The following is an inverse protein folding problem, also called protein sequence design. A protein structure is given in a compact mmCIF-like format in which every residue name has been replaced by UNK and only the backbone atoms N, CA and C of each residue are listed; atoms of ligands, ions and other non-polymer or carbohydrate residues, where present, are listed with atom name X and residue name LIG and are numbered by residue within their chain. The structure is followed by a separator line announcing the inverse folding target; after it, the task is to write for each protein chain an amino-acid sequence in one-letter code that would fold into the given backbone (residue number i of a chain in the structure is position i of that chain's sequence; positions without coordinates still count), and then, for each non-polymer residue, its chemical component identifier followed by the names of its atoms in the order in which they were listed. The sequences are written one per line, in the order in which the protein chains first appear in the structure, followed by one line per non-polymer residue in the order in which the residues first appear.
data_IF_330165738219
#
_entry.id   IF_330165738219
#
_cell.length_a   1.000
_cell.length_b   1.000
_cell.length_c   1.000
_cell.angle_alpha   90.00
_cell.angle_beta   90.00
_cell.angle_gamma   90.00
#
_symmetry.space_group_name_H-M   'P 1'
#
loop_
_entity.id
_entity.type
_entity.pdbx_description
1 polymer ?
#
# COMPACT_ATOMS: atom_id res chain seq x y z
N UNK A 1 -75.79 -16.79 1.47
CA UNK A 1 -74.63 -17.58 0.32
C UNK A 1 -73.12 -16.52 0.59
N UNK A 2 -72.03 -17.56 0.97
CA UNK A 2 -71.03 -17.73 0.30
C UNK A 2 -70.88 -16.65 -1.05
N UNK A 3 -69.81 -16.24 -1.02
CA UNK A 3 -67.89 -16.98 -1.05
C UNK A 3 -67.22 -15.16 -1.07
N UNK A 4 -66.14 -15.18 -0.37
CA UNK A 4 -64.63 -15.16 -0.56
C UNK A 4 -64.39 -14.09 -1.20
N UNK A 5 -62.78 -13.75 -0.06
CA UNK A 5 -62.26 -13.11 -0.25
C UNK A 5 -61.19 -13.33 -1.27
N UNK A 6 -60.52 -12.85 -1.93
CA UNK A 6 -58.97 -13.20 -2.42
C UNK A 6 -57.81 -12.08 -1.99
N UNK A 7 -56.65 -12.31 -0.74
CA UNK A 7 -55.45 -11.72 -0.96
C UNK A 7 -54.85 -12.12 -1.74
N UNK A 8 -54.36 -10.70 -2.36
CA UNK A 8 -52.91 -10.76 -3.14
C UNK A 8 -51.77 -9.90 -2.42
N UNK A 9 -50.99 -10.86 -1.95
CA UNK A 9 -49.68 -10.26 -1.43
C UNK A 9 -48.61 -9.60 -2.47
N UNK A 10 -48.43 -8.33 -2.44
CA UNK A 10 -47.00 -7.89 -2.80
C UNK A 10 -46.02 -8.27 -2.31
N UNK A 11 -45.53 -8.56 -3.19
CA UNK A 11 -44.32 -9.24 -2.67
C UNK A 11 -42.96 -8.03 -2.53
N UNK A 12 -42.56 -8.08 -1.75
CA UNK A 12 -41.04 -7.09 -1.26
C UNK A 12 -39.92 -7.47 -2.08
N UNK A 13 -39.76 -6.75 -3.06
CA UNK A 13 -38.03 -6.49 -4.20
C UNK A 13 -37.09 -6.21 -2.83
N UNK A 14 -36.57 -6.68 -2.32
CA UNK A 14 -35.31 -7.34 -1.91
C UNK A 14 -34.23 -6.81 -2.91
N UNK A 15 -34.01 -5.06 -3.31
CA UNK A 15 -32.60 -5.57 -4.10
C UNK A 15 -31.60 -6.10 -2.86
N UNK A 16 -31.11 -6.70 -3.43
CA UNK A 16 -29.51 -7.14 -3.06
C UNK A 16 -28.65 -6.24 -3.90
N UNK A 17 -28.13 -5.16 -3.42
CA UNK A 17 -26.88 -4.34 -3.70
C UNK A 17 -25.88 -5.51 -2.95
N UNK A 18 -25.38 -6.25 -3.89
CA UNK A 18 -23.92 -6.79 -3.58
C UNK A 18 -22.98 -6.10 -3.69
N UNK A 19 -22.42 -5.04 -2.55
CA UNK A 19 -21.24 -4.66 -2.04
C UNK A 19 -19.86 -5.50 -3.12
N UNK A 20 -19.83 -4.69 -4.34
CA UNK A 20 -19.08 -4.69 -5.21
C UNK A 20 -17.17 -4.73 -4.69
N UNK A 21 -16.81 -5.48 -4.02
CA UNK A 21 -15.94 -5.46 -3.21
C UNK A 21 -14.78 -4.71 -4.07
N UNK A 22 -14.54 -3.44 -3.78
CA UNK A 22 -13.60 -2.81 -4.68
C UNK A 22 -12.29 -3.53 -4.87
N UNK A 23 -11.94 -4.04 -5.86
CA UNK A 23 -10.55 -4.87 -6.16
C UNK A 23 -9.39 -3.81 -5.71
N UNK A 24 -8.30 -4.53 -5.02
CA UNK A 24 -7.29 -4.23 -4.59
C UNK A 24 -6.13 -4.09 -5.57
N UNK A 25 -5.29 -3.59 -5.78
CA UNK A 25 -4.15 -3.23 -7.02
C UNK A 25 -3.14 -4.11 -6.39
N UNK A 26 -2.55 -4.94 -7.31
CA UNK A 26 -1.41 -5.83 -7.32
C UNK A 26 -0.48 -4.74 -6.80
N UNK A 27 -0.01 -4.26 -5.90
CA UNK A 27 1.61 -3.42 -5.82
C UNK A 27 1.99 -3.61 -4.83
N UNK A 28 3.68 -4.00 -4.82
CA UNK A 28 4.12 -4.58 -3.16
C UNK A 28 5.34 -3.62 -2.79
N UNK A 29 5.95 -3.27 -1.34
CA UNK A 29 7.03 -3.42 -1.19
C UNK A 29 7.48 -3.93 0.02
N UNK A 30 8.91 -4.93 -0.69
CA UNK A 30 9.77 -5.62 -0.01
C UNK A 30 10.77 -4.95 0.67
N UNK A 31 11.00 -4.53 1.86
CA UNK A 31 12.54 -3.27 1.75
C UNK A 31 13.55 -3.99 1.20
N UNK A 32 13.94 -5.31 1.21
CA UNK A 32 15.54 -5.56 1.12
C UNK A 32 15.41 -6.33 -0.74
N UNK A 33 14.08 -5.72 -1.20
CA UNK A 33 14.31 -6.35 -3.07
C UNK A 33 14.91 -5.32 -3.89
N UNK A 34 15.45 -6.12 -4.96
CA UNK A 34 16.28 -4.86 -5.62
C UNK A 34 15.39 -3.73 -6.20
N UNK A 35 15.55 -2.65 -7.28
CA UNK A 35 14.38 -2.25 -7.50
C UNK A 35 15.34 -2.14 -8.92
N UNK A 36 14.80 -2.18 -10.21
CA UNK A 36 15.08 -2.42 -11.77
C UNK A 36 15.92 -1.33 -12.09
N UNK A 37 17.23 -0.57 -12.66
CA UNK A 37 17.67 -0.02 -13.10
C UNK A 37 17.94 1.28 -11.62
N UNK A 38 18.66 0.17 -10.63
CA UNK A 38 19.26 1.47 -9.74
C UNK A 38 19.95 0.38 -8.81
N UNK A 39 20.68 0.95 -8.36
CA UNK A 39 21.61 0.18 -7.18
C UNK A 39 21.45 0.28 -5.75
N UNK A 40 20.04 0.74 -5.87
CA UNK A 40 18.98 0.29 -4.42
C UNK A 40 18.28 -0.53 -4.24
N UNK A 41 18.45 -1.03 -2.85
CA UNK A 41 16.87 -1.73 -2.60
C UNK A 41 15.31 -1.16 -3.08
N UNK A 42 14.68 -1.58 -2.32
CA UNK A 42 13.18 -1.25 -2.16
C UNK A 42 12.70 -0.05 -1.05
N UNK A 43 13.55 -0.15 0.14
CA UNK A 43 14.14 1.20 0.80
C UNK A 43 15.57 1.52 0.98
N UNK A 44 15.86 2.24 0.65
CA UNK A 44 17.37 2.94 0.67
C UNK A 44 17.95 4.30 1.59
N UNK A 45 18.54 4.46 3.02
CA UNK A 45 19.10 3.04 3.28
C UNK A 45 18.39 1.71 3.62
N UNK A 46 18.85 0.75 4.04
CA UNK A 46 18.05 -0.25 4.85
C UNK A 46 17.75 -0.13 6.01
N UNK A 47 19.05 0.54 6.70
CA UNK A 47 19.29 0.28 8.58
C UNK A 47 19.79 1.59 8.90
N UNK A 48 19.74 1.60 10.11
CA UNK A 48 20.58 3.20 10.34
C UNK A 48 20.53 3.72 9.98
N UNK A 49 19.17 4.40 10.14
CA UNK A 49 19.04 6.41 9.37
C UNK A 49 19.82 6.75 10.52
N UNK A 50 20.59 7.86 10.23
CA UNK A 50 20.75 9.14 11.23
C UNK A 50 20.27 10.25 11.08
N UNK A 51 19.62 10.78 11.43
CA UNK A 51 19.23 12.53 11.55
C UNK A 51 19.85 13.25 10.44
N UNK A 52 18.53 13.16 9.19
CA UNK A 52 19.04 13.92 8.37
C UNK A 52 19.44 13.52 7.27
N UNK A 53 19.39 11.92 7.33
CA UNK A 53 19.82 11.17 6.14
C UNK A 53 18.70 11.15 4.92
N UNK A 54 18.73 10.72 4.12
CA UNK A 54 17.46 10.84 3.43
C UNK A 54 17.23 9.53 2.98
N UNK A 55 16.27 9.29 3.65
CA UNK A 55 15.12 7.89 3.17
C UNK A 55 14.60 7.67 1.70
N UNK A 56 14.72 6.95 0.97
CA UNK A 56 13.98 7.03 -0.16
C UNK A 56 13.28 5.38 -0.22
N UNK A 57 12.10 5.14 -0.25
CA UNK A 57 10.66 4.42 -0.71
C UNK A 57 10.57 4.24 -2.23
N UNK A 58 11.09 3.42 -2.50
CA UNK A 58 10.09 2.48 -3.91
C UNK A 58 8.59 1.25 -3.47
N UNK A 59 7.59 1.39 -4.31
CA UNK A 59 6.83 0.21 -4.83
C UNK A 59 6.93 -0.23 -5.86
N UNK A 60 6.57 -1.54 -6.20
CA UNK A 60 6.08 -1.99 -7.52
C UNK A 60 4.52 -1.96 -7.77
N UNK A 61 4.45 -2.03 -8.69
CA UNK A 61 3.37 -2.20 -9.30
C UNK A 61 2.72 -2.93 -10.61
N UNK A 62 2.19 -4.16 -10.38
CA UNK A 62 2.07 -4.91 -11.74
C UNK A 62 0.82 -4.16 -12.25
N UNK A 63 1.01 -3.48 -13.49
CA UNK A 63 0.10 -2.75 -13.96
C UNK A 63 -0.75 -2.89 -15.29
N UNK A 64 0.09 -4.30 -15.82
CA UNK A 64 -0.56 -5.36 -17.12
C UNK A 64 -0.35 -6.70 -16.67
N UNK A 65 -0.68 -7.24 -18.28
CA UNK A 65 -0.46 -8.78 -17.88
C UNK A 65 -1.32 -9.57 -17.35
N UNK A 66 -1.41 -10.76 -16.79
CA UNK A 66 -1.98 -11.86 -16.40
C UNK A 66 -2.35 -11.97 -14.76
N UNK A 67 -3.40 -11.92 -14.16
CA UNK A 67 -3.57 -11.91 -12.70
C UNK A 67 -4.89 -10.47 -12.40
N UNK A 68 -3.83 -9.27 -11.33
CA UNK A 68 -4.84 -8.48 -10.90
C UNK A 68 -4.03 -7.53 -11.54
N UNK A 69 -3.93 -7.15 -12.63
CA UNK A 69 -2.93 -5.38 -13.16
C UNK A 69 -3.76 -4.52 -12.61
N UNK A 70 -3.56 -3.89 -11.81
CA UNK A 70 -3.60 -2.38 -11.81
C UNK A 70 -2.83 -0.94 -12.28
N UNK A 71 -3.24 -0.16 -12.63
CA UNK A 71 -3.03 0.95 -12.93
C UNK A 71 -2.81 2.21 -11.94
N UNK A 72 -1.73 2.37 -11.21
CA UNK A 72 -1.36 2.94 -10.39
C UNK A 72 -1.12 4.34 -10.77
N UNK A 73 -1.77 5.29 -10.01
CA UNK A 73 -2.05 6.66 -10.79
C UNK A 73 -1.43 7.57 -9.50
N UNK A 74 -0.99 7.47 -8.64
CA UNK A 74 0.17 7.67 -7.93
C UNK A 74 0.14 7.46 -6.80
N UNK A 75 0.10 8.01 -5.26
CA UNK A 75 0.23 6.92 -3.98
C UNK A 75 0.71 8.71 -3.42
N UNK A 76 1.34 7.66 -1.93
CA UNK A 76 1.91 8.55 -1.05
C UNK A 76 2.81 7.41 0.04
N UNK A 77 3.57 7.55 0.54
CA UNK A 77 4.47 7.18 1.69
C UNK A 77 4.75 7.82 2.82
N UNK A 78 3.62 7.24 3.88
CA UNK A 78 3.24 7.75 5.16
C UNK A 78 4.10 7.28 6.35
N UNK A 79 5.21 8.18 7.00
CA UNK A 79 6.52 7.78 7.69
C UNK A 79 6.13 8.75 9.04
N UNK A 80 6.75 7.99 10.08
CA UNK A 80 7.21 8.60 11.20
C UNK A 80 8.23 8.22 12.06
N UNK A 81 8.83 8.90 12.99
CA UNK A 81 9.42 8.51 13.49
C UNK A 81 9.04 7.29 14.60
N UNK A 82 9.60 6.95 15.71
CA UNK A 82 9.13 5.84 16.66
C UNK A 82 7.85 6.39 17.30
N UNK A 83 8.09 7.60 17.96
CA UNK A 83 7.07 8.36 18.84
C UNK A 83 6.35 9.54 18.60
N UNK A 84 6.49 9.68 16.92
CA UNK A 84 6.14 10.88 16.03
C UNK A 84 4.67 10.54 15.68
N UNK A 85 4.04 11.59 14.77
CA UNK A 85 2.90 11.87 14.11
C UNK A 85 3.27 11.75 12.66
N UNK A 86 2.32 10.78 11.76
CA UNK A 86 2.82 10.66 10.82
C UNK A 86 2.61 11.72 9.96
N UNK A 87 3.69 12.16 8.79
CA UNK A 87 3.62 12.77 7.78
C UNK A 87 3.67 12.08 6.25
N UNK A 88 3.72 12.73 5.05
CA UNK A 88 3.55 12.21 4.57
C UNK A 88 4.50 13.16 2.90
N UNK A 89 4.64 11.92 2.24
CA UNK A 89 5.45 12.32 0.51
C UNK A 89 4.61 11.94 -0.20
N UNK A 90 4.17 12.62 -1.63
CA UNK A 90 4.21 11.98 -2.58
C UNK A 90 5.20 11.18 -3.32
N UNK A 91 4.41 10.09 -4.27
CA UNK A 91 5.08 8.70 -5.03
C UNK A 91 5.02 9.19 -6.33
N UNK A 92 6.11 9.75 -7.05
CA UNK A 92 6.63 9.28 -8.31
C UNK A 92 6.86 8.50 -9.33
N UNK A 93 6.53 8.53 -10.69
CA UNK A 93 6.88 7.55 -11.05
C UNK A 93 8.31 7.43 -11.32
N UNK A 94 9.39 6.17 -11.03
CA UNK A 94 10.73 5.84 -11.03
C UNK A 94 11.04 5.53 -12.57
N UNK A 95 10.37 4.21 -12.75
CA UNK A 95 10.46 3.39 -13.90
C UNK A 95 9.47 2.27 -14.32
N UNK A 96 9.72 1.63 -15.79
CA UNK A 96 9.01 0.35 -15.64
C UNK A 96 9.88 -0.79 -16.35
N UNK A 97 9.41 -2.14 -16.22
CA UNK A 97 9.98 -2.71 -16.06
C UNK A 97 9.32 -4.57 -16.44
N UNK A 98 9.41 -4.62 -17.60
CA UNK A 98 8.26 -5.48 -17.82
C UNK A 98 7.06 -5.20 -17.52
N UNK A 99 5.86 -6.10 -16.95
CA UNK A 99 4.76 -5.73 -16.79
C UNK A 99 4.86 -4.57 -15.36
N UNK A 100 5.95 -4.31 -15.23
CA UNK A 100 5.68 -3.60 -13.74
C UNK A 100 6.07 -2.21 -13.90
N UNK A 101 5.53 -1.44 -12.63
CA UNK A 101 5.72 0.19 -13.04
C UNK A 101 6.31 0.19 -11.50
N UNK A 102 7.28 1.15 -11.46
CA UNK A 102 8.10 1.10 -9.94
C UNK A 102 7.93 2.67 -10.25
N UNK A 103 7.64 2.97 -8.43
CA UNK A 103 7.33 4.52 -7.88
C UNK A 103 8.36 4.65 -6.70
N UNK A 104 8.49 5.91 -6.27
CA UNK A 104 9.65 6.17 -5.16
C UNK A 104 9.50 7.66 -4.82
N UNK A 105 9.27 7.95 -3.76
CA UNK A 105 9.63 8.98 -2.87
C UNK A 105 10.58 9.04 -1.57
N UNK A 106 11.15 9.99 -1.54
CA UNK A 106 12.27 10.35 -0.74
C UNK A 106 11.98 11.66 0.28
N UNK A 107 12.58 11.21 1.43
CA UNK A 107 12.55 11.65 2.50
C UNK A 107 13.24 12.00 3.80
N UNK A 108 13.01 13.00 4.53
CA UNK A 108 14.44 13.84 5.42
C UNK A 108 14.15 12.72 6.66
N UNK A 109 15.37 12.15 7.24
CA UNK A 109 14.81 11.03 8.40
C UNK A 109 14.45 12.26 9.44
N UNK A 110 13.21 11.84 10.44
CA UNK A 110 12.90 12.99 11.02
C UNK A 110 13.89 13.29 12.31
N UNK A 111 14.05 11.80 12.74
CA UNK A 111 15.22 11.64 14.05
C UNK A 111 16.14 10.19 13.72
N UNK A 112 16.87 10.08 14.25
CA UNK A 112 17.76 9.16 14.27
C UNK A 112 16.89 7.72 14.54
N UNK A 113 17.63 6.43 14.30
CA UNK A 113 16.64 5.42 14.60
C UNK A 113 15.95 4.83 13.25
N UNK A 114 15.10 3.83 14.32
CA UNK A 114 14.21 3.23 13.37
C UNK A 114 12.63 4.69 12.85
N UNK A 115 12.38 4.02 11.47
CA UNK A 115 11.81 4.74 10.78
C UNK A 115 10.22 3.70 10.86
N UNK A 116 8.93 4.20 11.29
CA UNK A 116 7.41 3.73 11.01
C UNK A 116 6.80 4.00 9.76
N UNK A 117 6.93 3.57 8.79
CA UNK A 117 6.14 3.72 7.45
C UNK A 117 5.03 2.70 6.60
N UNK A 118 4.16 3.36 5.82
CA UNK A 118 3.69 2.16 5.22
C UNK A 118 2.86 3.30 3.84
N UNK A 119 2.60 3.00 2.89
CA UNK A 119 2.23 3.24 1.13
C UNK A 119 0.69 3.56 1.05
N UNK A 120 0.07 4.57 0.86
CA UNK A 120 -0.98 4.64 -0.05
C UNK A 120 -0.95 4.86 -1.29
N UNK A 121 -1.49 3.91 -2.16
CA UNK A 121 -1.29 3.73 -3.27
C UNK A 121 -2.89 3.83 -4.29
N UNK A 122 -2.73 4.95 -4.91
CA UNK A 122 -4.09 5.54 -5.78
C UNK A 122 -4.05 4.82 -6.95
N UNK A 123 -4.98 4.40 -7.63
CA UNK A 123 -5.22 3.74 -8.87
C UNK A 123 -5.99 4.49 -9.71
N UNK A 124 -6.22 4.40 -10.86
CA UNK A 124 -6.94 4.96 -11.81
C UNK A 124 -8.17 3.78 -11.97
N UNK A 125 -8.10 2.83 -12.00
CA UNK A 125 -8.85 1.29 -11.97
C UNK A 125 -9.43 0.45 -10.84
N UNK A 126 -8.36 0.64 -9.86
CA UNK A 126 -8.77 -0.11 -8.67
C UNK A 126 -8.91 0.75 -7.62
N UNK A 127 -9.57 0.09 -6.02
CA UNK A 127 -10.03 0.23 -5.04
C UNK A 127 -7.68 1.32 -4.50
N UNK A 128 -8.18 2.39 -3.45
CA UNK A 128 -6.90 2.66 -2.84
C UNK A 128 -6.63 1.52 -2.04
N UNK A 129 -5.39 0.65 -2.28
CA UNK A 129 -4.91 -0.36 -1.40
C UNK A 129 -3.61 0.62 -1.11
N UNK A 130 -3.56 0.30 0.45
CA UNK A 130 -2.60 0.56 1.41
C UNK A 130 -1.37 -0.68 1.67
N UNK A 131 -0.58 -0.63 1.37
CA UNK A 131 0.87 -1.57 1.85
C UNK A 131 1.59 -1.64 2.96
N UNK A 132 1.77 -2.66 3.50
CA UNK A 132 2.65 -2.87 4.80
C UNK A 132 3.76 -3.80 5.15
N UNK A 133 4.03 -4.29 5.97
CA UNK A 133 4.83 -5.63 6.09
C UNK A 133 6.37 -5.24 6.96
N UNK A 134 7.33 -6.33 6.36
CA UNK A 134 8.05 -6.18 7.29
C UNK A 134 9.79 -5.94 6.04
N UNK A 135 10.36 -6.50 6.99
CA UNK A 135 12.22 -6.36 5.56
C UNK A 135 11.97 -7.42 4.38
N UNK A 136 11.14 -8.79 4.86
CA UNK A 136 11.03 -9.77 3.68
C UNK A 136 9.65 -9.67 3.41
N UNK A 137 8.64 -9.00 3.87
CA UNK A 137 7.24 -9.46 3.21
C UNK A 137 6.37 -8.16 3.00
N UNK A 138 5.78 -8.11 2.41
CA UNK A 138 4.52 -7.23 1.44
C UNK A 138 2.83 -7.30 1.87
N UNK A 139 2.40 -6.88 2.42
CA UNK A 139 0.80 -7.09 2.61
C UNK A 139 -0.10 -5.93 1.99
N UNK A 140 -1.42 -6.06 1.67
CA UNK A 140 -2.40 -4.89 1.22
C UNK A 140 -3.51 -5.01 2.09
N UNK A 141 -3.95 -3.83 2.11
CA UNK A 141 -5.42 -3.54 2.84
C UNK A 141 -5.94 -2.39 1.99
N UNK A 142 -7.34 -2.45 1.60
CA UNK A 142 -7.98 -1.57 1.77
C UNK A 142 -8.77 -0.71 2.85
N UNK A 143 -8.59 -0.67 3.76
CA UNK A 143 -8.74 -0.12 5.17
C UNK A 143 -7.73 0.70 5.40
N UNK A 144 -7.74 1.62 5.84
CA UNK A 144 -7.22 2.84 6.18
C UNK A 144 -6.33 3.11 7.54
N UNK A 145 -7.35 2.18 8.44
CA UNK A 145 -7.23 1.79 9.92
C UNK A 145 -6.28 0.68 10.23
N UNK A 146 -6.36 -0.11 9.42
CA UNK A 146 -5.66 -1.53 9.59
C UNK A 146 -4.19 -1.89 8.83
N UNK A 147 -3.63 -0.85 8.49
CA UNK A 147 -2.09 -1.23 7.99
C UNK A 147 -1.06 -1.29 9.72
N UNK A 148 -0.66 -2.27 9.97
CA UNK A 148 0.25 -2.16 10.99
C UNK A 148 1.51 -1.45 10.09
N UNK A 149 2.37 -0.73 10.91
CA UNK A 149 3.68 0.43 10.02
C UNK A 149 4.84 -1.04 9.29
N UNK A 150 5.30 -0.89 8.89
CA UNK A 150 6.46 -1.46 8.57
C UNK A 150 7.65 -0.87 9.04
N UNK A 151 8.35 -1.81 9.70
CA UNK A 151 9.14 -1.79 11.28
C UNK A 151 10.42 -1.87 10.59
N UNK A 152 11.40 -1.21 10.22
CA UNK A 152 12.74 -0.63 10.08
C UNK A 152 13.30 -1.55 11.20
N UNK A 153 14.32 -3.29 10.91
CA UNK A 153 15.22 -3.76 11.71
C UNK A 153 16.04 -2.89 13.00
N UNK A 154 15.52 -2.56 13.99
CA UNK A 154 17.15 -2.18 15.08
C UNK A 154 17.57 -3.12 14.63
N UNK A 155 18.88 -2.87 14.87
CA UNK A 155 19.82 -3.44 14.85
C UNK A 155 20.10 -4.77 15.67
N UNK A 156 20.45 -5.88 16.18
CA UNK A 156 20.60 -6.98 16.92
C UNK A 156 21.59 -7.12 17.70
N UNK A 157 22.35 -6.81 18.69
CA UNK A 157 22.65 -6.44 20.17
C UNK A 157 24.07 -7.10 18.83
N UNK A 158 25.11 -6.10 18.97
CA UNK A 158 26.80 -6.59 19.28
C UNK A 158 26.98 -7.66 19.84
N UNK A 159 27.39 -8.66 18.86
CA UNK A 159 28.32 -9.73 20.12
C UNK A 159 29.65 -9.75 19.80
#
# INVERSE_FOLDING_TARGET
MKRTLPLFLFILLGILASAAQAQLGNAWHVPTNTVPNSSNTMRSPLNNFEAGSIVTIYNGNQFQGSGNPGNQSGGSVFYKSATGSYVSVPLGFFTQSGNDKFWVASFTAPSPGPIKYYLKINYSDHATTYLYGTDGTSNTTGDPRSPPPVRSASTSTRA
#
